data_IF_894719299323
#
_entry.id   IF_894719299323
#
_cell.length_a   1.000
_cell.length_b   1.000
_cell.length_c   1.000
_cell.angle_alpha   90.00
_cell.angle_beta   90.00
_cell.angle_gamma   90.00
#
_symmetry.space_group_name_H-M   'P 1'
#
loop_
_entity.id
_entity.type
_entity.pdbx_description
1 polymer ?
#
# COMPACT_ATOMS: atom_id res chain seq x y z
N UNK A 1 2.05 -25.81 49.45
CA UNK A 1 2.01 -24.30 49.45
C UNK A 1 1.32 -24.26 48.34
N UNK A 2 0.69 -23.89 47.30
CA UNK A 2 -0.09 -23.91 46.36
C UNK A 2 0.81 -22.84 45.31
N UNK A 3 1.05 -21.45 46.08
CA UNK A 3 1.18 -20.23 45.35
C UNK A 3 2.92 -20.26 44.93
N UNK A 4 3.63 -21.06 45.74
CA UNK A 4 4.93 -20.54 45.00
C UNK A 4 5.23 -21.60 43.51
N UNK A 5 4.33 -22.46 43.57
CA UNK A 5 4.32 -22.93 41.85
C UNK A 5 4.47 -22.12 40.64
N UNK A 6 3.88 -21.23 40.66
CA UNK A 6 4.14 -19.66 39.87
C UNK A 6 5.09 -19.22 39.94
N UNK A 7 6.52 -19.04 40.43
CA UNK A 7 7.43 -18.80 41.11
C UNK A 7 8.57 -19.72 39.87
N UNK A 8 9.48 -18.93 39.38
CA UNK A 8 10.81 -19.66 39.04
C UNK A 8 11.63 -18.86 40.19
N UNK A 9 12.88 -20.04 39.80
CA UNK A 9 14.12 -20.39 40.80
C UNK A 9 14.24 -18.80 41.46
N UNK A 10 14.21 -18.31 40.84
CA UNK A 10 14.86 -16.63 40.52
C UNK A 10 13.75 -15.71 41.21
N UNK A 11 13.17 -15.95 40.86
CA UNK A 11 11.92 -15.68 42.28
C UNK A 11 11.38 -15.56 43.56
N UNK A 12 12.13 -16.65 43.57
CA UNK A 12 12.42 -17.10 44.81
C UNK A 12 13.77 -17.02 45.57
N UNK A 13 14.59 -16.90 44.89
CA UNK A 13 15.86 -16.34 45.38
C UNK A 13 15.89 -15.29 45.76
N UNK A 14 15.24 -14.07 45.16
CA UNK A 14 14.50 -13.09 45.34
C UNK A 14 14.05 -12.16 46.81
N UNK A 15 13.01 -13.51 46.83
CA UNK A 15 12.11 -13.28 47.91
C UNK A 15 13.06 -13.65 49.02
N UNK A 16 13.76 -14.81 49.11
CA UNK A 16 14.42 -15.32 50.83
C UNK A 16 15.76 -14.29 50.32
N UNK A 17 15.82 -13.60 49.73
CA UNK A 17 16.67 -12.08 49.93
C UNK A 17 16.11 -11.48 50.58
N UNK A 18 15.39 -11.01 50.12
CA UNK A 18 14.26 -9.83 50.72
C UNK A 18 13.93 -10.03 51.82
N UNK A 19 14.13 -11.52 52.37
CA UNK A 19 13.19 -11.68 53.64
C UNK A 19 14.74 -11.68 54.45
N UNK A 20 16.02 -11.66 54.10
CA UNK A 20 17.53 -11.58 54.68
C UNK A 20 17.57 -12.85 55.40
N UNK A 21 17.03 -13.87 53.86
CA UNK A 21 17.66 -15.40 54.10
C UNK A 21 18.81 -15.79 54.05
N UNK A 22 19.52 -16.57 54.10
CA UNK A 22 20.95 -17.10 53.81
C UNK A 22 20.75 -17.73 52.55
N UNK A 23 21.06 -17.56 51.12
CA UNK A 23 20.61 -18.27 49.92
C UNK A 23 21.58 -18.86 49.10
N UNK A 24 22.06 -19.86 49.37
CA UNK A 24 23.25 -20.77 48.13
C UNK A 24 22.71 -20.78 46.96
N UNK A 25 23.53 -20.35 45.87
CA UNK A 25 23.31 -20.05 44.16
C UNK A 25 23.00 -21.20 44.34
N UNK A 26 23.28 -22.76 44.33
CA UNK A 26 22.82 -24.20 44.24
C UNK A 26 21.37 -24.59 45.08
N UNK A 27 20.59 -23.68 45.15
CA UNK A 27 19.60 -24.41 45.92
C UNK A 27 18.50 -24.42 45.35
N UNK A 28 17.62 -25.79 45.59
CA UNK A 28 16.46 -26.28 44.63
C UNK A 28 15.32 -25.34 45.09
N UNK A 29 14.80 -25.32 44.23
CA UNK A 29 12.95 -24.65 44.35
C UNK A 29 12.23 -25.28 45.83
N UNK A 30 12.37 -26.45 45.86
CA UNK A 30 11.98 -27.18 47.07
C UNK A 30 12.25 -26.49 48.32
N UNK A 31 14.05 -26.42 48.53
CA UNK A 31 14.99 -26.34 49.48
C UNK A 31 14.55 -24.82 49.70
N UNK A 32 14.45 -23.61 49.07
CA UNK A 32 13.98 -22.00 49.49
C UNK A 32 12.64 -21.96 49.60
N UNK A 33 11.73 -23.07 49.07
CA UNK A 33 10.46 -23.12 49.26
C UNK A 33 10.09 -23.44 50.86
N UNK A 34 11.21 -24.77 51.48
CA UNK A 34 11.35 -24.79 52.88
C UNK A 34 11.94 -23.81 53.52
N UNK A 35 13.29 -22.92 53.22
CA UNK A 35 13.87 -22.30 54.21
C UNK A 35 12.83 -21.27 54.36
N UNK A 36 12.00 -20.25 53.38
CA UNK A 36 11.06 -19.16 53.53
C UNK A 36 9.96 -19.66 54.55
N UNK A 37 9.72 -21.16 54.45
CA UNK A 37 7.93 -21.53 55.18
C UNK A 37 8.61 -21.60 56.56
N UNK A 38 10.18 -22.33 56.97
CA UNK A 38 10.66 -22.72 58.04
C UNK A 38 11.08 -21.36 59.17
N UNK A 39 10.94 -19.92 58.40
CA UNK A 39 11.12 -18.67 59.11
C UNK A 39 10.36 -18.29 60.61
N UNK A 40 10.54 -18.18 61.18
CA UNK A 40 10.05 -17.59 62.70
C UNK A 40 9.35 -16.45 62.54
N UNK A 41 9.70 -15.83 61.88
CA UNK A 41 8.68 -14.38 61.03
C UNK A 41 7.83 -14.56 59.95
N UNK A 42 7.47 -16.05 59.48
CA UNK A 42 6.74 -16.25 57.99
C UNK A 42 5.67 -15.60 57.99
N UNK A 43 4.85 -15.07 57.75
CA UNK A 43 3.92 -14.75 57.33
C UNK A 43 3.18 -15.02 55.51
N UNK A 44 2.61 -16.06 55.36
CA UNK A 44 1.80 -16.20 54.32
C UNK A 44 1.48 -15.14 53.40
N UNK A 45 0.78 -14.47 54.16
CA UNK A 45 -0.48 -13.49 53.22
C UNK A 45 1.22 -12.30 52.47
N UNK A 46 1.63 -11.82 53.58
CA UNK A 46 2.93 -11.28 52.96
C UNK A 46 3.57 -11.58 52.25
N UNK A 47 4.36 -13.29 52.06
CA UNK A 47 5.46 -13.23 51.32
C UNK A 47 4.31 -13.62 49.63
N UNK A 48 3.46 -14.33 49.81
CA UNK A 48 2.69 -14.59 48.81
C UNK A 48 2.18 -13.07 47.85
N UNK A 49 2.25 -11.92 48.43
CA UNK A 49 2.07 -10.60 48.20
C UNK A 49 3.41 -9.62 47.14
N UNK A 50 4.70 -10.06 48.36
CA UNK A 50 6.22 -9.95 47.84
C UNK A 50 6.41 -10.90 46.69
N UNK A 51 6.20 -12.32 46.46
CA UNK A 51 6.19 -12.82 45.00
C UNK A 51 5.41 -12.24 44.36
N UNK A 52 4.52 -12.24 44.08
CA UNK A 52 3.51 -11.51 42.97
C UNK A 52 4.12 -10.08 42.87
N UNK A 53 4.58 -9.30 43.64
CA UNK A 53 5.58 -8.24 42.74
C UNK A 53 6.83 -8.39 42.44
N UNK A 54 7.58 -9.75 42.59
CA UNK A 54 8.80 -10.07 42.45
C UNK A 54 8.10 -10.39 40.82
N UNK A 55 7.34 -11.07 40.82
CA UNK A 55 6.83 -12.06 39.37
C UNK A 55 6.23 -10.59 38.32
N UNK A 56 5.30 -10.19 38.67
CA UNK A 56 4.77 -9.04 37.86
C UNK A 56 5.82 -7.39 37.60
N UNK A 57 7.19 -7.49 38.31
CA UNK A 57 8.16 -6.71 38.05
C UNK A 57 9.05 -7.53 36.74
N UNK A 58 9.46 -9.00 36.97
CA UNK A 58 9.99 -9.96 36.13
C UNK A 58 9.38 -9.57 34.71
N UNK A 59 7.82 -10.16 34.90
CA UNK A 59 7.14 -9.87 33.28
C UNK A 59 7.38 -7.96 32.80
N UNK A 60 7.37 -7.18 33.81
CA UNK A 60 7.30 -5.66 33.12
C UNK A 60 8.55 -5.98 32.67
N UNK A 61 9.45 -6.11 32.81
CA UNK A 61 11.18 -5.74 32.44
C UNK A 61 10.98 -6.45 30.94
N UNK A 62 10.57 -8.25 31.17
CA UNK A 62 10.75 -8.60 29.87
C UNK A 62 9.69 -8.30 28.56
N UNK A 63 9.01 -7.87 29.30
CA UNK A 63 7.70 -6.58 28.60
C UNK A 63 8.24 -5.71 28.07
N UNK A 64 9.03 -4.93 28.11
CA UNK A 64 9.79 -3.41 28.16
C UNK A 64 11.07 -3.82 27.39
N UNK A 65 11.62 -5.04 27.60
CA UNK A 65 12.68 -5.19 26.22
C UNK A 65 11.90 -6.14 25.30
N UNK A 66 11.00 -6.37 25.59
CA UNK A 66 10.28 -6.57 23.57
C UNK A 66 9.46 -5.48 23.22
N UNK A 67 9.05 -4.50 23.89
CA UNK A 67 8.62 -3.33 23.15
C UNK A 67 9.80 -2.66 22.83
N UNK A 68 11.26 -2.31 23.50
CA UNK A 68 11.99 -1.65 23.03
C UNK A 68 13.06 -2.29 21.75
N UNK A 69 12.63 -3.58 21.81
CA UNK A 69 13.10 -4.45 20.78
C UNK A 69 12.85 -3.91 19.50
N UNK A 70 11.18 -3.95 19.70
CA UNK A 70 9.92 -3.76 18.56
C UNK A 70 10.49 -2.45 18.12
N UNK A 71 10.21 -1.55 18.91
CA UNK A 71 10.63 -0.10 18.56
C UNK A 71 11.93 -0.36 17.88
N UNK A 72 13.36 -0.67 18.32
CA UNK A 72 14.34 -0.60 17.07
C UNK A 72 13.94 -0.85 15.91
N UNK A 73 13.54 -2.25 15.45
CA UNK A 73 12.98 -3.03 14.58
C UNK A 73 12.56 -1.83 13.43
N UNK A 74 11.18 -1.14 14.31
CA UNK A 74 10.48 -0.18 13.56
C UNK A 74 11.41 0.79 12.94
N UNK A 75 12.14 1.53 14.38
CA UNK A 75 12.75 2.16 13.77
C UNK A 75 13.95 1.99 12.29
N UNK A 76 14.25 0.92 12.69
CA UNK A 76 15.53 0.59 11.83
C UNK A 76 14.70 0.32 9.84
N UNK A 77 13.60 0.03 10.00
CA UNK A 77 12.46 -0.29 9.09
C UNK A 77 12.14 1.02 8.51
N UNK A 78 12.01 2.09 9.23
CA UNK A 78 11.97 3.31 8.89
C UNK A 78 12.67 3.97 8.29
N UNK A 79 14.05 3.57 8.83
CA UNK A 79 15.72 4.42 7.94
C UNK A 79 15.82 3.72 6.86
N UNK A 80 15.51 2.31 6.45
CA UNK A 80 15.82 1.78 5.34
C UNK A 80 14.71 2.34 4.27
N UNK A 81 13.64 2.24 4.50
CA UNK A 81 12.49 3.28 3.50
C UNK A 81 13.38 4.59 2.94
N UNK A 82 13.52 5.31 4.06
CA UNK A 82 13.83 6.64 4.15
C UNK A 82 15.03 6.56 3.04
N UNK A 83 15.91 5.86 3.57
CA UNK A 83 17.40 5.79 2.70
C UNK A 83 16.88 5.13 0.97
N UNK A 84 15.93 3.91 0.92
CA UNK A 84 15.46 3.26 -0.26
C UNK A 84 14.74 4.80 -1.30
N UNK A 85 13.99 5.36 -0.75
CA UNK A 85 13.29 6.49 -1.15
C UNK A 85 13.95 7.58 -1.65
N UNK A 86 15.23 7.97 -1.06
CA UNK A 86 16.26 8.92 -1.46
C UNK A 86 16.90 8.55 -2.48
N UNK A 87 17.49 6.85 -2.31
CA UNK A 87 17.71 6.47 -3.47
C UNK A 87 17.48 6.49 -4.81
N UNK A 88 15.72 6.49 -4.92
CA UNK A 88 14.91 6.39 -6.07
C UNK A 88 14.63 7.93 -6.64
N UNK A 89 14.76 8.89 -5.55
CA UNK A 89 14.75 10.40 -5.54
C UNK A 89 15.87 10.91 -6.83
N UNK A 90 16.74 10.32 -6.40
CA UNK A 90 18.62 10.36 -7.01
C UNK A 90 18.48 10.01 -8.23
N UNK A 91 17.89 8.99 -8.30
CA UNK A 91 17.37 8.20 -9.53
C UNK A 91 16.56 8.48 -10.67
N UNK A 92 15.33 9.20 -10.38
CA UNK A 92 14.48 10.45 -11.18
C UNK A 92 15.01 11.35 -10.93
N UNK A 93 15.79 12.06 -10.14
CA UNK A 93 16.50 13.31 -10.58
C UNK A 93 17.89 12.91 -12.09
N UNK A 94 18.69 11.93 -12.02
CA UNK A 94 19.64 11.69 -12.98
C UNK A 94 18.57 11.36 -14.77
N UNK A 95 17.73 10.31 -14.23
CA UNK A 95 16.69 9.79 -15.51
C UNK A 95 16.72 11.57 -15.68
N UNK A 96 16.12 12.39 -15.42
CA UNK A 96 15.66 14.08 -15.99
C UNK A 96 16.59 13.98 -16.51
N UNK A 97 17.27 14.27 -15.92
CA UNK A 97 18.86 15.41 -16.03
C UNK A 97 19.48 14.83 -17.35
N UNK A 98 19.16 13.20 -17.89
CA UNK A 98 19.74 12.63 -18.76
C UNK A 98 19.20 13.09 -19.88
N UNK A 99 17.41 12.92 -19.27
CA UNK A 99 16.69 12.93 -21.18
C UNK A 99 16.74 14.61 -21.34
N UNK A 100 17.16 15.55 -20.48
CA UNK A 100 17.64 16.99 -20.96
C UNK A 100 18.76 17.03 -21.68
N UNK A 101 20.20 16.38 -21.28
CA UNK A 101 20.57 16.26 -21.96
C UNK A 101 20.71 15.65 -23.02
N UNK A 102 19.95 14.90 -23.71
CA UNK A 102 19.46 14.11 -24.73
C UNK A 102 18.90 15.51 -25.99
N UNK A 103 17.91 16.17 -25.04
CA UNK A 103 17.09 16.99 -26.01
C UNK A 103 17.94 18.57 -26.00
N UNK A 104 19.02 18.58 -25.41
CA UNK A 104 19.76 19.94 -25.10
C UNK A 104 20.92 19.64 -26.60
N UNK A 105 21.25 18.23 -26.50
CA UNK A 105 22.08 18.27 -28.34
C UNK A 105 21.37 19.26 -29.28
N UNK A 106 22.45 19.95 -29.90
CA UNK A 106 22.21 21.19 -30.42
C UNK A 106 21.37 19.94 -32.01
N UNK A 107 20.19 20.19 -32.44
CA UNK A 107 19.62 19.89 -33.53
C UNK A 107 20.08 21.32 -34.25
N UNK A 108 21.55 20.90 -34.85
CA UNK A 108 21.77 21.65 -36.06
C UNK A 108 20.65 21.84 -36.98
N UNK A 109 19.90 23.38 -36.93
CA UNK A 109 19.21 23.41 -37.59
C UNK A 109 20.21 23.61 -38.88
N UNK A 110 19.68 22.83 -39.89
CA UNK A 110 20.31 22.39 -40.66
C UNK A 110 19.71 23.96 -42.33
N UNK A 111 20.36 25.14 -41.54
CA UNK A 111 19.74 26.07 -42.76
C UNK A 111 21.74 26.26 -43.00
N UNK A 112 21.47 25.18 -43.73
CA UNK A 112 23.26 24.96 -44.48
C UNK A 112 23.28 23.98 -45.22
N UNK A 113 22.96 25.16 -46.84
CA UNK A 113 23.36 24.81 -47.84
C UNK A 113 23.49 23.35 -48.73
N UNK A 114 22.63 22.88 -48.81
CA UNK A 114 22.92 21.37 -49.75
C UNK A 114 23.62 21.55 -50.75
N UNK A 115 25.01 21.19 -51.18
CA UNK A 115 25.40 21.30 -52.52
C UNK A 115 24.76 20.44 -53.40
N UNK A 116 23.56 20.54 -54.23
CA UNK A 116 23.46 20.18 -55.63
C UNK A 116 22.45 19.30 -55.86
N UNK A 117 22.14 18.62 -54.64
CA UNK A 117 21.08 18.15 -54.74
C UNK A 117 19.58 18.27 -55.57
N UNK A 118 19.54 18.63 -56.85
CA UNK A 118 18.77 19.24 -57.36
C UNK A 118 17.46 17.72 -57.75
N UNK A 119 16.51 17.83 -57.07
CA UNK A 119 15.64 16.37 -57.42
C UNK A 119 15.35 16.34 -58.81
N UNK A 120 15.65 15.33 -59.56
CA UNK A 120 14.45 15.47 -60.98
C UNK A 120 13.04 14.48 -60.67
N UNK A 121 11.85 15.46 -62.04
CA UNK A 121 11.29 14.93 -61.98
C UNK A 121 10.96 13.25 -62.15
N UNK A 122 10.47 12.33 -61.88
CA UNK A 122 10.20 11.19 -62.53
C UNK A 122 9.00 11.01 -63.62
N UNK A 123 8.11 11.87 -63.47
CA UNK A 123 7.09 12.36 -65.08
C UNK A 123 7.93 12.89 -65.71
N UNK A 124 8.70 14.26 -66.20
CA UNK A 124 9.07 14.90 -67.17
C UNK A 124 10.75 14.94 -67.33
N UNK A 125 11.27 14.86 -66.09
CA UNK A 125 13.00 14.23 -65.85
C UNK A 125 13.54 16.01 -65.77
N UNK A 126 12.85 16.85 -65.65
CA UNK A 126 13.16 18.19 -65.28
C UNK A 126 13.66 18.76 -63.68
N UNK A 127 14.90 19.05 -63.69
CA UNK A 127 14.89 19.59 -62.37
C UNK A 127 14.32 20.75 -61.26
N UNK A 128 14.68 20.42 -60.08
CA UNK A 128 14.04 21.85 -59.46
C UNK A 128 12.17 21.42 -59.09
N UNK A 129 11.69 20.47 -59.19
CA UNK A 129 10.25 19.63 -58.24
C UNK A 129 10.34 18.28 -58.87
N UNK A 130 9.25 17.62 -57.44
CA UNK A 130 9.44 16.25 -57.68
C UNK A 130 8.27 15.59 -58.27
N UNK A 131 7.29 14.52 -58.75
CA UNK A 131 7.18 14.03 -59.86
C UNK A 131 5.39 14.52 -59.16
N UNK A 132 5.24 15.06 -57.91
CA UNK A 132 3.71 15.15 -57.65
C UNK A 132 3.56 17.00 -57.70
N UNK A 133 4.50 17.48 -58.33
CA UNK A 133 4.35 19.13 -58.61
C UNK A 133 4.47 19.64 -59.92
N UNK A 134 4.17 18.39 -60.38
CA UNK A 134 4.71 18.38 -61.75
C UNK A 134 3.81 18.91 -62.58
N UNK A 135 4.03 19.88 -63.43
CA UNK A 135 2.53 20.29 -64.53
C UNK A 135 2.08 19.88 -65.59
N UNK A 136 3.03 18.53 -66.30
CA UNK A 136 2.36 17.44 -66.43
C UNK A 136 1.75 16.45 -66.39
N UNK A 137 1.77 15.90 -64.78
CA UNK A 137 0.98 15.28 -64.53
C UNK A 137 -0.61 15.30 -64.19
N UNK A 138 -1.22 14.29 -65.13
CA UNK A 138 -2.53 14.67 -65.35
C UNK A 138 -3.13 13.07 -64.36
N UNK A 139 -2.61 13.31 -63.66
CA UNK A 139 -3.22 12.76 -62.25
C UNK A 139 -4.04 13.35 -61.51
N UNK A 140 -5.15 13.71 -61.59
CA UNK A 140 -6.40 14.77 -60.45
C UNK A 140 -6.50 13.38 -59.51
N UNK A 141 -5.31 13.07 -58.33
CA UNK A 141 -6.42 12.40 -57.10
C UNK A 141 -7.12 13.85 -56.66
N UNK A 142 -8.17 13.97 -56.01
CA UNK A 142 -9.09 15.01 -54.95
C UNK A 142 -8.02 14.76 -53.64
N UNK A 143 -7.81 15.77 -52.59
CA UNK A 143 -6.84 15.72 -52.04
C UNK A 143 -7.54 15.04 -50.53
N UNK A 144 -7.56 13.75 -50.05
CA UNK A 144 -7.38 12.73 -49.34
C UNK A 144 -6.27 13.91 -48.17
N UNK A 145 -7.51 14.36 -47.08
CA UNK A 145 -7.36 14.59 -46.11
C UNK A 145 -7.56 13.23 -44.89
N UNK A 146 -6.22 12.59 -44.47
CA UNK A 146 -6.17 11.41 -43.74
C UNK A 146 -4.82 11.56 -43.10
N UNK A 147 -3.94 12.01 -42.07
CA UNK A 147 -2.98 11.27 -41.74
C UNK A 147 -3.17 9.38 -41.27
N UNK A 148 -2.35 8.98 -41.89
CA UNK A 148 -1.71 7.43 -41.49
C UNK A 148 -0.68 7.25 -42.24
N UNK A 149 0.44 6.85 -41.08
CA UNK A 149 1.52 5.75 -41.84
C UNK A 149 1.40 4.48 -41.27
N UNK A 150 0.54 3.68 -42.08
CA UNK A 150 1.38 2.35 -41.79
C UNK A 150 2.28 1.91 -42.69
N UNK A 151 3.21 1.37 -41.92
CA UNK A 151 4.64 0.75 -42.62
C UNK A 151 4.30 -1.42 -42.09
N UNK A 152 3.20 -2.27 -43.15
CA UNK A 152 3.98 -3.50 -43.19
C UNK A 152 5.27 -4.30 -43.17
N UNK A 153 5.80 -4.89 -42.33
CA UNK A 153 6.82 -5.56 -43.05
C UNK A 153 5.94 -6.93 -42.38
N UNK A 154 6.19 -8.21 -43.50
CA UNK A 154 5.95 -9.41 -43.38
C UNK A 154 7.45 -9.94 -42.80
N UNK A 155 7.20 -11.01 -41.75
CA UNK A 155 8.47 -11.88 -41.32
C UNK A 155 7.81 -12.76 -40.42
N UNK A 156 7.36 -13.95 -40.12
CA UNK A 156 7.94 -14.95 -39.21
C UNK A 156 6.94 -15.34 -38.25
N UNK A 157 6.06 -16.27 -38.27
CA UNK A 157 5.07 -16.77 -37.24
C UNK A 157 5.93 -17.49 -36.25
N UNK A 158 5.93 -17.12 -34.71
CA UNK A 158 6.05 -17.32 -33.64
C UNK A 158 5.11 -17.14 -32.53
N UNK A 159 4.55 -18.37 -31.87
CA UNK A 159 3.47 -18.25 -30.92
C UNK A 159 3.86 -16.95 -30.23
N UNK A 160 2.48 -16.79 -29.15
CA UNK A 160 1.84 -16.70 -27.33
C UNK A 160 2.40 -15.71 -26.52
N UNK A 161 0.85 -15.24 -26.29
CA UNK A 161 1.12 -14.68 -24.93
C UNK A 161 0.39 -13.19 -25.23
N UNK A 162 -0.81 -13.00 -25.27
CA UNK A 162 -1.41 -10.99 -24.85
C UNK A 162 -0.61 -10.45 -23.65
N UNK A 163 -0.21 -9.64 -24.41
CA UNK A 163 0.66 -8.40 -23.05
C UNK A 163 -0.51 -7.94 -22.60
N UNK A 164 -0.62 -8.46 -20.95
CA UNK A 164 -1.71 -7.43 -20.70
C UNK A 164 -0.87 -6.40 -20.11
N UNK A 165 -0.89 -4.85 -20.26
CA UNK A 165 -0.09 -3.72 -20.22
C UNK A 165 -0.44 -3.82 -18.40
N UNK A 166 0.48 -3.76 -18.20
CA UNK A 166 0.44 -3.98 -16.65
C UNK A 166 1.58 -2.21 -16.51
N UNK A 167 0.22 -1.40 -15.98
CA UNK A 167 0.60 -0.16 -15.30
C UNK A 167 1.25 -0.25 -14.24
N UNK A 168 2.49 -0.26 -13.84
CA UNK A 168 3.38 0.21 -12.56
C UNK A 168 2.88 0.99 -11.83
N UNK A 169 1.74 2.05 -11.01
CA UNK A 169 1.80 2.71 -10.53
C UNK A 169 2.36 2.88 -9.03
N UNK A 170 3.72 3.13 -8.83
CA UNK A 170 4.33 3.52 -7.77
C UNK A 170 3.53 4.89 -6.98
N UNK A 171 2.66 4.45 -6.24
CA UNK A 171 1.88 5.78 -5.18
C UNK A 171 2.54 5.48 -4.01
N UNK A 172 3.63 6.13 -3.45
CA UNK A 172 4.49 6.36 -1.88
C UNK A 172 3.25 5.98 -1.00
N UNK A 173 3.64 5.14 -0.33
CA UNK A 173 2.91 4.58 0.99
C UNK A 173 2.86 5.48 1.84
N UNK A 174 1.93 6.25 2.69
CA UNK A 174 1.99 7.00 3.31
C UNK A 174 1.59 6.20 4.84
N UNK A 175 2.11 6.42 5.82
CA UNK A 175 2.29 5.98 7.30
C UNK A 175 1.13 5.11 7.57
N UNK A 176 2.07 4.11 8.69
CA UNK A 176 1.00 2.96 9.12
C UNK A 176 0.38 3.67 10.50
N UNK A 177 -0.97 3.42 10.43
CA UNK A 177 -2.06 4.20 11.27
C UNK A 177 -2.00 3.62 12.70
N UNK A 178 -1.70 4.10 13.32
CA UNK A 178 -1.59 3.66 15.01
C UNK A 178 -3.42 3.33 15.98
N UNK A 179 -3.45 2.21 15.67
CA UNK A 179 -4.53 1.83 16.44
C UNK A 179 -4.57 1.21 17.92
N UNK A 180 -3.99 1.76 19.17
CA UNK A 180 -4.20 1.58 20.15
C UNK A 180 -5.57 0.38 20.50
N UNK A 181 -5.96 -1.17 20.20
CA UNK A 181 -6.46 -2.00 21.28
C UNK A 181 -6.20 -2.95 20.55
N UNK A 182 -6.19 -4.23 21.78
CA UNK A 182 -5.43 -5.39 21.49
C UNK A 182 -5.99 -6.54 20.53
N UNK A 183 -5.57 -7.23 19.81
CA UNK A 183 -5.35 -8.52 19.37
C UNK A 183 -6.37 -8.83 18.17
N UNK A 184 -6.51 -8.78 17.15
CA UNK A 184 -6.67 -9.21 16.07
C UNK A 184 -7.92 -9.29 15.17
N UNK A 185 -8.56 -8.26 15.91
CA UNK A 185 -10.18 -7.87 15.52
C UNK A 185 -9.80 -6.89 13.85
N UNK A 186 -10.32 -7.56 12.73
CA UNK A 186 -10.70 -6.95 11.20
C UNK A 186 -11.50 -5.45 11.45
N UNK A 187 -10.98 -4.33 11.37
CA UNK A 187 -11.15 -3.21 11.02
C UNK A 187 -12.25 -3.13 10.20
N UNK A 188 -13.77 -3.32 10.78
CA UNK A 188 -14.65 -3.23 9.71
C UNK A 188 -15.49 -1.80 9.81
N UNK A 189 -15.83 -1.31 9.05
CA UNK A 189 -16.10 0.37 8.66
C UNK A 189 -17.41 -0.08 7.30
N UNK A 190 -18.44 0.97 7.95
CA UNK A 190 -19.58 1.15 8.02
C UNK A 190 -19.78 2.30 6.63
N UNK A 191 -19.67 1.96 5.04
CA UNK A 191 -19.48 2.74 4.08
C UNK A 191 -21.08 2.41 3.50
N UNK A 192 -21.21 3.80 3.30
CA UNK A 192 -22.34 4.33 2.47
C UNK A 192 -22.21 4.48 0.91
N UNK A 193 -22.42 3.41 -0.41
CA UNK A 193 -22.30 3.43 -1.62
C UNK A 193 -23.86 4.22 -2.18
N UNK A 194 -23.99 5.36 -2.30
CA UNK A 194 -25.72 6.06 -2.71
C UNK A 194 -26.38 5.59 -2.05
N UNK A 195 -27.44 4.65 -1.91
CA UNK A 195 -28.78 4.39 -0.72
C UNK A 195 -27.84 3.29 0.12
N UNK A 196 -27.45 2.32 -0.48
CA UNK A 196 -26.99 1.05 0.36
C UNK A 196 -25.69 1.20 1.02
N UNK A 197 -26.05 0.61 2.50
CA UNK A 197 -24.76 0.56 3.38
C UNK A 197 -24.34 -0.73 3.26
N UNK A 198 -22.95 -0.50 3.57
CA UNK A 198 -21.81 -1.73 2.75
C UNK A 198 -20.98 -1.93 4.33
N UNK A 199 -20.66 -3.19 4.54
CA UNK A 199 -19.63 -3.28 5.27
C UNK A 199 -18.44 -3.12 5.02
N UNK A 200 -17.03 -2.83 5.21
CA UNK A 200 -16.11 -2.48 4.56
C UNK A 200 -15.05 -3.40 5.99
N UNK A 201 -14.08 -3.94 5.30
CA UNK A 201 -12.67 -4.50 5.82
C UNK A 201 -12.02 -3.32 5.25
N UNK A 202 -10.82 -2.93 5.90
CA UNK A 202 -9.93 -2.00 5.95
C UNK A 202 -8.98 -3.31 5.64
N UNK A 203 -8.11 -3.55 4.78
CA UNK A 203 -7.26 -4.20 3.88
C UNK A 203 -5.96 -3.43 3.28
N UNK A 204 -5.16 -3.31 4.33
CA UNK A 204 -3.58 -3.01 4.35
C UNK A 204 -2.64 -3.55 2.82
N UNK A 205 -3.58 -4.85 2.98
CA UNK A 205 -2.74 -5.69 1.44
C UNK A 205 -3.20 -5.24 0.57
N UNK A 206 -4.22 -4.45 0.35
CA UNK A 206 -4.99 -4.50 -1.34
C UNK A 206 -4.58 -3.02 -1.44
N UNK A 207 -4.25 -3.36 -2.94
CA UNK A 207 -3.35 -2.39 -3.47
C UNK A 207 -4.72 -0.70 -4.10
N UNK A 208 -5.67 -1.98 -4.28
CA UNK A 208 -7.63 -1.45 -4.71
C UNK A 208 -8.30 -1.79 -4.29
N UNK A 209 -9.60 -1.27 -3.74
CA UNK A 209 -11.23 -1.17 -3.13
C UNK A 209 -11.19 -2.57 -4.02
N UNK A 210 -12.09 -3.48 -3.55
CA UNK A 210 -12.30 -4.20 -3.75
C UNK A 210 -14.01 -4.63 -3.42
N UNK A 211 -15.03 -4.93 -4.51
CA UNK A 211 -16.16 -4.75 -4.22
C UNK A 211 -17.21 -5.63 -4.83
N UNK A 212 -18.00 -6.33 -3.82
CA UNK A 212 -18.69 -7.71 -4.22
C UNK A 212 -19.87 -7.36 -5.43
N UNK A 213 -20.54 -8.22 -6.14
CA UNK A 213 -21.11 -7.14 -7.41
C UNK A 213 -22.50 -7.41 -6.99
N UNK A 214 -22.72 -8.28 -6.36
CA UNK A 214 -24.17 -8.49 -5.60
C UNK A 214 -24.32 -7.33 -5.12
N UNK A 215 -23.86 -6.23 -4.34
CA UNK A 215 -24.22 -5.45 -3.70
C UNK A 215 -24.04 -4.27 -4.64
N UNK A 216 -23.88 -3.79 -6.09
CA UNK A 216 -23.92 -3.19 -6.86
C UNK A 216 -25.41 -2.94 -7.10
N UNK A 217 -26.12 -1.62 -6.75
CA UNK A 217 -27.19 -1.72 -7.61
C UNK A 217 -26.96 -1.40 -9.41
N UNK A 218 -28.33 -1.60 -9.47
CA UNK A 218 -28.19 -1.71 -11.88
C UNK A 218 -28.04 -0.16 -12.32
N UNK A 219 -27.57 0.77 -11.45
CA UNK A 219 -27.53 2.06 -11.81
C UNK A 219 -26.22 2.67 -12.16
N UNK A 220 -25.37 1.35 -12.04
CA UNK A 220 -23.71 1.92 -12.31
C UNK A 220 -23.40 1.90 -13.82
N UNK A 221 -22.97 2.81 -14.08
CA UNK A 221 -22.34 2.68 -15.47
C UNK A 221 -21.42 1.98 -16.08
N UNK A 222 -21.45 1.76 -17.35
CA UNK A 222 -20.54 0.71 -18.06
C UNK A 222 -18.80 0.83 -17.07
N UNK A 223 -18.42 -0.28 -16.91
CA UNK A 223 -16.84 -0.14 -16.24
C UNK A 223 -16.15 0.51 -17.25
N UNK A 224 -14.83 1.28 -16.55
CA UNK A 224 -14.31 1.84 -17.65
C UNK A 224 -12.91 1.29 -17.92
N UNK A 225 -13.04 -0.13 -17.58
CA UNK A 225 -12.02 -1.55 -17.99
C UNK A 225 -12.24 -2.24 -17.16
N UNK A 226 -10.94 -3.38 -16.88
CA UNK A 226 -10.91 -4.98 -16.66
C UNK A 226 -9.25 -5.01 -16.03
N UNK A 227 -9.78 -5.20 -14.73
CA UNK A 227 -7.76 -4.96 -13.77
C UNK A 227 -7.98 -6.67 -13.86
N UNK A 228 -6.93 -7.05 -13.50
CA UNK A 228 -6.60 -8.55 -13.00
C UNK A 228 -5.88 -8.80 -11.49
N UNK A 229 -7.02 -9.00 -10.64
CA UNK A 229 -6.56 -9.11 -9.14
C UNK A 229 -6.48 -10.38 -8.85
N UNK A 230 -5.71 -10.66 -7.70
CA UNK A 230 -4.74 -11.32 -7.35
C UNK A 230 -4.83 -11.83 -5.82
N UNK A 231 -5.73 -12.76 -5.36
CA UNK A 231 -5.75 -13.16 -3.71
C UNK A 231 -4.84 -13.36 -3.33
N UNK A 232 -4.49 -13.17 -1.96
CA UNK A 232 -3.46 -13.78 -0.94
C UNK A 232 -2.78 -14.93 -1.11
N UNK A 233 -3.98 -15.86 -1.52
CA UNK A 233 -4.05 -17.37 -1.49
C UNK A 233 -3.55 -17.96 -3.40
N UNK A 234 -3.35 -16.81 -4.34
CA UNK A 234 -2.77 -16.65 -5.33
C UNK A 234 -3.71 -17.25 -6.54
N UNK A 235 -4.82 -17.04 -6.58
CA UNK A 235 -6.28 -17.37 -7.00
C UNK A 235 -6.11 -15.45 -8.00
N UNK A 236 -6.46 -15.81 -9.62
CA UNK A 236 -6.48 -14.68 -9.95
C UNK A 236 -8.07 -14.71 -10.35
N UNK A 237 -8.26 -13.51 -10.72
CA UNK A 237 -9.82 -12.62 -11.08
C UNK A 237 -9.67 -11.77 -12.06
N UNK A 238 -10.23 -11.81 -13.29
CA UNK A 238 -10.10 -10.50 -13.81
C UNK A 238 -11.87 -9.95 -13.76
N UNK A 239 -11.28 -8.43 -12.98
CA UNK A 239 -12.51 -7.80 -12.13
C UNK A 239 -12.72 -6.33 -13.45
N UNK A 240 -14.34 -6.28 -13.44
CA UNK A 240 -14.41 -5.17 -13.81
C UNK A 240 -14.08 -3.61 -12.79
N UNK A 241 -13.54 -2.30 -13.61
CA UNK A 241 -13.21 -1.42 -12.71
C UNK A 241 -14.19 -0.31 -13.04
N UNK A 242 -14.68 0.09 -11.70
CA UNK A 242 -16.21 1.05 -11.26
C UNK A 242 -15.60 1.91 -10.67
N UNK A 243 -16.23 3.24 -11.02
CA UNK A 243 -15.82 4.58 -9.85
C UNK A 243 -17.02 4.45 -9.18
N UNK A 244 -17.14 4.44 -7.76
CA UNK A 244 -18.37 4.53 -7.11
C UNK A 244 -18.62 5.46 -6.03
N UNK A 245 -19.15 6.49 -5.59
CA UNK A 245 -19.56 7.52 -5.00
C UNK A 245 -19.49 7.00 -3.52
N UNK A 246 -18.48 6.71 -2.51
CA UNK A 246 -18.15 6.09 -1.25
C UNK A 246 -18.45 7.28 0.01
N UNK A 247 -19.04 6.96 1.18
CA UNK A 247 -19.24 7.62 2.13
C UNK A 247 -19.02 7.15 3.45
N UNK A 248 -17.82 7.35 4.39
CA UNK A 248 -18.19 6.82 5.96
C UNK A 248 -19.55 6.90 6.31
N UNK A 249 -20.36 6.01 6.68
CA UNK A 249 -21.97 5.96 7.77
C UNK A 249 -21.49 6.63 8.77
N UNK A 250 -20.83 7.84 9.17
CA UNK A 250 -20.78 8.47 10.76
C UNK A 250 -21.04 9.70 10.79
N UNK A 251 -22.10 9.95 9.69
CA UNK A 251 -22.70 11.04 9.12
C UNK A 251 -22.00 12.74 9.35
N UNK A 252 -20.17 12.05 9.12
CA UNK A 252 -19.45 13.29 9.15
C UNK A 252 -18.55 13.62 7.88
N UNK A 253 -18.47 12.42 7.59
CA UNK A 253 -17.52 12.69 6.01
C UNK A 253 -18.66 12.48 4.77
N UNK A 254 -18.21 13.20 3.63
CA UNK A 254 -18.43 13.31 2.97
C UNK A 254 -18.41 12.19 1.38
N UNK A 255 -19.22 12.51 0.36
CA UNK A 255 -19.10 10.69 -0.68
C UNK A 255 -17.95 11.51 -1.48
N UNK A 256 -17.00 10.73 -1.67
CA UNK A 256 -16.20 10.33 -2.73
C UNK A 256 -16.15 9.07 -3.66
N UNK A 257 -15.66 9.80 -4.68
CA UNK A 257 -16.05 8.96 -5.89
C UNK A 257 -14.46 8.12 -5.77
N UNK A 258 -14.28 6.87 -5.59
CA UNK A 258 -13.16 5.64 -5.71
C UNK A 258 -13.54 5.05 -6.32
N UNK A 259 -12.21 4.54 -7.08
CA UNK A 259 -11.85 3.33 -8.13
C UNK A 259 -12.17 2.36 -7.35
N UNK A 260 -13.04 1.03 -7.65
CA UNK A 260 -13.10 0.00 -7.60
C UNK A 260 -12.81 -1.55 -8.32
N UNK A 261 -12.49 -2.14 -7.68
CA UNK A 261 -12.47 -4.09 -8.73
C UNK A 261 -14.02 -4.55 -8.27
N UNK A 262 -14.78 -4.97 -9.36
CA UNK A 262 -15.88 -5.53 -8.76
C UNK A 262 -15.49 -6.75 -9.16
N UNK A 263 -15.60 -7.96 -8.09
CA UNK A 263 -15.49 -8.69 -8.01
C UNK A 263 -16.79 -9.95 -7.52
N UNK A 264 -16.92 -10.92 -8.33
CA UNK A 264 -17.65 -12.36 -8.27
C UNK A 264 -17.43 -12.89 -6.81
N UNK A 265 -16.20 -13.05 -6.79
CA UNK A 265 -15.46 -13.94 -5.84
C UNK A 265 -15.34 -13.61 -4.49
N UNK A 266 -15.49 -12.21 -4.13
CA UNK A 266 -15.38 -11.66 -2.91
C UNK A 266 -16.36 -12.62 -1.91
N UNK A 267 -15.13 -12.72 -0.57
CA UNK A 267 -16.67 -13.39 0.28
C UNK A 267 -16.93 -11.93 1.20
N UNK A 268 -16.09 -11.20 1.26
CA UNK A 268 -16.33 -10.06 2.10
C UNK A 268 -17.51 -9.31 1.31
N UNK A 269 -18.11 -8.19 2.15
CA UNK A 269 -19.29 -7.39 1.04
C UNK A 269 -18.03 -6.32 0.27
N UNK A 270 -17.31 -5.59 0.77
CA UNK A 270 -16.01 -4.89 0.73
C UNK A 270 -14.67 -5.09 1.30
N UNK A 271 -13.71 -5.10 0.22
CA UNK A 271 -12.23 -4.56 0.97
C UNK A 271 -12.16 -3.26 0.70
N UNK A 272 -11.67 -2.23 1.41
CA UNK A 272 -11.16 -0.79 1.24
C UNK A 272 -9.49 -0.96 1.53
N UNK A 273 -8.69 -0.63 0.37
CA UNK A 273 -7.30 -0.06 0.61
C UNK A 273 -7.07 0.94 1.63
N UNK A 274 -5.54 1.05 2.15
CA UNK A 274 -5.90 2.19 3.16
C UNK A 274 -5.74 3.44 2.36
N UNK A 275 -5.27 3.36 1.32
CA UNK A 275 -5.48 4.51 0.26
C UNK A 275 -6.52 5.27 0.10
N UNK A 276 -7.48 4.22 -0.46
CA UNK A 276 -9.10 5.09 -0.68
C UNK A 276 -9.55 5.36 1.09
N UNK A 277 -9.78 4.25 2.21
CA UNK A 277 -9.90 5.06 3.80
C UNK A 277 -9.05 6.22 3.27
N UNK A 278 -7.81 6.18 3.47
CA UNK A 278 -7.53 8.13 4.03
C UNK A 278 -7.75 9.05 3.03
N UNK A 279 -8.51 8.80 2.09
CA UNK A 279 -9.36 9.49 0.99
C UNK A 279 -10.39 9.89 1.38
N UNK A 280 -11.03 8.88 2.14
CA UNK A 280 -12.64 8.93 3.07
C UNK A 280 -12.94 9.71 4.24
N UNK A 281 -11.50 9.71 4.96
CA UNK A 281 -11.41 9.86 6.10
C UNK A 281 -10.81 11.83 6.25
N UNK A 282 -10.29 12.23 5.17
CA UNK A 282 -9.59 13.50 4.72
C UNK A 282 -10.66 14.31 4.15
N UNK A 283 -12.05 13.80 3.77
CA UNK A 283 -13.79 14.10 2.83
C UNK A 283 -14.44 14.34 4.42
N UNK A 284 -13.75 15.44 5.53
CA UNK A 284 -14.86 15.84 6.48
C UNK A 284 -15.99 17.20 5.85
N UNK A 285 -16.97 16.74 6.08
CA UNK A 285 -18.30 17.55 5.62
C UNK A 285 -18.37 18.80 6.74
N UNK A 286 -17.36 19.69 6.67
CA UNK A 286 -17.91 21.28 7.97
C UNK A 286 -19.75 21.42 7.96
N UNK A 287 -20.02 20.83 8.97
CA UNK A 287 -21.58 21.33 9.23
C UNK A 287 -21.26 22.45 9.20
N UNK A 288 -21.93 23.45 8.62
CA UNK A 288 -22.06 25.57 9.21
C UNK A 288 -22.79 25.24 10.58
N UNK A 289 -22.17 25.36 11.64
CA UNK A 289 -22.65 25.82 12.63
C UNK A 289 -23.28 27.27 12.76
N UNK A 290 -24.44 27.21 11.82
CA UNK A 290 -25.66 28.58 12.03
C UNK A 290 -27.11 27.33 11.53
N UNK A 291 -27.03 27.46 12.83
CA UNK A 291 -28.55 27.67 13.75
C UNK A 291 -28.71 27.82 14.76
N UNK A 292 -27.84 28.29 16.43
CA UNK A 292 -28.69 28.83 17.00
C UNK A 292 -28.88 30.58 17.47
N UNK A 293 -29.93 30.71 16.83
CA UNK A 293 -30.56 31.71 17.58
C UNK A 293 -32.01 31.33 17.63
N UNK A 294 -32.28 31.29 18.76
CA UNK A 294 -33.73 31.99 18.68
C UNK A 294 -33.75 31.40 21.01
#
# INVERSE_FOLDING_TARGET
MAYFGKARKEDLRLLAEELNLNVGDNMKISDLSKLITTHPGYDEEFSKNQLTIIIENRKLREQQEIENRRLREQQEMVLKQQEFEKENQRLDREFQLEKLRKTKLPVESNTGTSRGFKPKCFICENVGHLARECPKNTRKTPPRNARSNTITAKGTELESTKEVVIARVSIPVSVPINTRNGIDDLQLVDIKCGQTSIKAVIDTGAQISVLREDLIGKDCEEGEGTIQIISAFGEKEIAALKLFNLKIDDGKHGSVPIMCAVSKKLVNDMLISSTAYEILLENVQLFDFENQRF
#
